data_IF_503580482179
#
_entry.id   IF_503580482179
#
_cell.length_a   1.000
_cell.length_b   1.000
_cell.length_c   1.000
_cell.angle_alpha   90.00
_cell.angle_beta   90.00
_cell.angle_gamma   90.00
#
_symmetry.space_group_name_H-M   'P 1'
#
loop_
_entity.id
_entity.type
_entity.pdbx_description
1 polymer ?
#
# COMPACT_ATOMS: atom_id res chain seq x y z
N UNK A 1 16.50 35.68 88.90
CA UNK A 1 17.93 36.29 88.10
C UNK A 1 18.15 35.50 86.76
N UNK A 2 17.80 35.86 86.12
CA UNK A 2 18.29 36.01 84.52
C UNK A 2 17.05 35.18 83.60
N UNK A 3 16.48 35.97 82.32
CA UNK A 3 15.73 35.48 81.86
C UNK A 3 15.89 34.43 80.45
N UNK A 4 15.05 33.40 80.38
CA UNK A 4 15.73 32.27 79.26
C UNK A 4 14.88 33.42 77.49
N UNK A 5 16.13 33.26 76.93
CA UNK A 5 15.78 33.98 75.39
C UNK A 5 15.25 33.32 74.55
N UNK A 6 13.88 33.33 74.27
CA UNK A 6 13.17 32.24 73.21
C UNK A 6 13.64 32.92 71.63
N UNK A 7 14.28 31.41 70.97
CA UNK A 7 14.55 31.94 69.46
C UNK A 7 13.59 31.37 68.67
N UNK A 8 12.97 32.08 67.90
CA UNK A 8 11.85 32.19 66.94
C UNK A 8 12.59 31.54 65.83
N UNK A 9 12.57 30.33 65.76
CA UNK A 9 12.70 29.65 64.38
C UNK A 9 11.57 30.06 63.20
N UNK A 10 11.92 31.02 62.33
CA UNK A 10 11.10 30.83 60.69
C UNK A 10 11.50 29.80 59.96
N UNK A 11 10.52 28.56 59.89
CA UNK A 11 9.83 28.03 58.82
C UNK A 11 9.85 28.52 57.62
N UNK A 12 10.84 28.78 56.59
CA UNK A 12 10.14 28.89 55.32
C UNK A 12 10.08 27.30 54.64
N UNK A 13 8.71 27.57 54.18
CA UNK A 13 8.02 26.31 53.24
C UNK A 13 8.29 27.18 52.47
N UNK A 14 9.29 26.14 51.38
CA UNK A 14 9.92 26.38 49.81
C UNK A 14 8.07 25.35 49.62
N UNK A 15 7.33 25.78 48.58
CA UNK A 15 6.81 24.73 47.83
C UNK A 15 7.83 24.18 46.29
N UNK A 16 8.24 23.72 46.32
CA UNK A 16 8.77 22.52 45.15
C UNK A 16 7.09 22.29 44.42
N UNK A 17 6.81 23.02 43.40
CA UNK A 17 6.50 23.09 42.36
C UNK A 17 6.94 21.60 41.63
N UNK A 18 6.89 20.26 41.43
CA UNK A 18 7.07 19.40 40.78
C UNK A 18 5.76 19.73 39.49
N UNK A 19 6.84 20.29 38.81
CA UNK A 19 6.36 19.91 37.40
C UNK A 19 6.44 19.04 36.90
N UNK A 20 5.32 18.00 37.07
CA UNK A 20 4.95 16.47 36.41
C UNK A 20 5.11 16.97 34.97
N UNK A 21 6.43 17.33 34.05
CA UNK A 21 5.98 16.94 32.63
C UNK A 21 5.35 15.24 32.50
N UNK A 22 4.41 15.37 32.18
CA UNK A 22 3.85 13.83 32.02
C UNK A 22 4.26 13.67 30.60
N UNK A 23 5.25 12.84 30.59
CA UNK A 23 5.72 11.82 29.09
C UNK A 23 5.21 11.00 28.76
N UNK A 24 3.76 11.04 27.79
CA UNK A 24 3.07 10.27 27.33
C UNK A 24 4.26 9.17 27.17
N UNK A 25 4.44 8.22 27.86
CA UNK A 25 5.09 6.85 27.30
C UNK A 25 4.50 6.23 26.50
N UNK A 26 3.65 6.61 25.61
CA UNK A 26 3.18 5.22 24.45
C UNK A 26 3.23 4.26 24.66
N UNK A 27 3.06 3.60 25.34
CA UNK A 27 3.38 2.03 25.26
C UNK A 27 2.61 1.67 23.49
N UNK A 28 3.56 1.35 22.68
CA UNK A 28 3.78 0.78 21.33
C UNK A 28 3.18 -0.37 21.26
N UNK A 29 2.10 -0.37 22.03
CA UNK A 29 1.08 -2.29 22.02
C UNK A 29 1.31 -2.19 20.36
N UNK A 30 1.68 -3.19 20.17
CA UNK A 30 1.74 -4.33 18.63
C UNK A 30 -0.09 -3.71 18.14
N UNK A 31 -0.12 -2.84 16.90
CA UNK A 31 -1.36 -2.91 16.67
C UNK A 31 -1.69 -3.92 15.92
N UNK A 32 -3.10 -4.27 16.45
CA UNK A 32 -3.85 -5.22 15.41
C UNK A 32 -4.76 -4.43 14.15
N UNK A 33 -4.59 -3.51 14.28
CA UNK A 33 -4.36 -2.76 12.98
C UNK A 33 -3.76 -1.48 12.66
N UNK A 34 -4.09 -0.67 11.26
CA UNK A 34 -3.07 0.77 11.29
C UNK A 34 -4.64 1.47 11.25
N UNK A 35 -4.30 2.86 11.76
CA UNK A 35 -5.32 3.77 11.60
C UNK A 35 -4.35 5.07 11.01
N UNK A 36 -4.83 5.63 9.92
CA UNK A 36 -4.28 6.27 9.24
C UNK A 36 -5.16 7.73 9.28
N UNK A 37 -4.64 8.89 10.24
CA UNK A 37 -5.72 9.62 10.43
C UNK A 37 -5.37 11.58 9.59
N UNK A 38 -5.94 12.15 8.41
CA UNK A 38 -5.71 12.63 7.43
C UNK A 38 -4.82 13.81 8.10
N UNK A 39 -4.13 14.51 7.10
CA UNK A 39 -3.62 15.86 7.45
C UNK A 39 -4.47 16.48 7.90
N UNK A 40 -3.90 17.80 9.17
CA UNK A 40 -5.32 18.26 9.93
C UNK A 40 -5.98 19.66 8.88
N UNK A 41 -5.33 19.94 8.01
CA UNK A 41 -5.98 20.90 6.78
C UNK A 41 -6.50 20.02 5.56
N UNK A 42 -6.63 18.75 5.98
CA UNK A 42 -7.43 18.10 4.74
C UNK A 42 -8.74 17.21 5.43
N UNK A 43 -9.15 17.35 6.42
CA UNK A 43 -10.22 16.75 7.23
C UNK A 43 -11.18 15.88 6.51
N UNK A 44 -11.23 15.24 6.06
CA UNK A 44 -12.69 15.01 5.59
C UNK A 44 -13.42 13.79 6.97
N UNK A 45 -15.33 14.35 7.26
CA UNK A 45 -15.50 13.69 8.49
C UNK A 45 -15.82 12.42 8.38
N UNK A 46 -15.63 11.21 7.03
CA UNK A 46 -15.99 10.00 6.74
C UNK A 46 -14.65 8.86 7.01
N UNK A 47 -15.19 8.18 7.79
CA UNK A 47 -14.31 7.03 8.27
C UNK A 47 -14.61 5.73 7.20
N UNK A 48 -13.79 5.47 6.86
CA UNK A 48 -13.39 4.01 5.98
C UNK A 48 -12.37 3.07 6.63
N UNK A 49 -13.39 1.84 6.82
CA UNK A 49 -12.28 0.57 7.05
C UNK A 49 -12.33 -0.52 6.25
N UNK A 50 -10.91 -0.75 6.13
CA UNK A 50 -10.57 -1.23 4.85
C UNK A 50 -10.28 -3.47 5.40
N UNK A 51 -10.53 -4.36 4.80
CA UNK A 51 -10.23 -5.36 5.22
C UNK A 51 -9.66 -6.06 4.09
N UNK A 52 -8.33 -6.32 4.68
CA UNK A 52 -7.44 -7.30 4.19
C UNK A 52 -7.33 -8.76 4.58
N UNK A 53 -7.64 -9.93 3.88
CA UNK A 53 -7.78 -11.24 4.26
C UNK A 53 -8.03 -12.24 2.84
N UNK A 54 -6.64 -12.09 2.45
CA UNK A 54 -6.83 -13.02 1.20
C UNK A 54 -5.20 -13.37 1.16
N UNK A 55 -5.14 -14.95 0.72
CA UNK A 55 -4.02 -15.83 0.88
C UNK A 55 -3.37 -15.51 -0.41
N UNK A 56 -4.21 -15.59 -1.19
CA UNK A 56 -3.29 -15.29 -2.81
C UNK A 56 -3.04 -14.17 -3.59
N UNK A 57 -3.94 -13.01 -3.27
CA UNK A 57 -4.22 -11.88 -4.08
C UNK A 57 -3.37 -10.71 -3.28
N UNK A 58 -2.65 -10.76 -1.58
CA UNK A 58 -1.72 -9.82 -1.55
C UNK A 58 -2.39 -8.69 -1.37
N UNK A 59 -3.86 -8.58 -0.94
CA UNK A 59 -4.57 -7.82 0.23
C UNK A 59 -3.90 -6.64 1.55
N UNK A 60 -2.92 -7.51 1.97
CA UNK A 60 -1.87 -7.31 2.76
C UNK A 60 -1.37 -5.87 2.43
N UNK A 61 -0.72 -5.59 1.28
CA UNK A 61 -0.01 -5.28 0.48
C UNK A 61 -0.46 -3.73 -0.08
N UNK A 62 -2.21 -4.05 -0.84
CA UNK A 62 -2.73 -2.90 -1.00
C UNK A 62 -3.80 -2.46 -0.43
N UNK A 63 -4.42 -2.74 0.61
CA UNK A 63 -5.13 -1.91 1.39
C UNK A 63 -4.55 -1.01 2.19
N UNK A 64 -3.15 -1.50 2.91
CA UNK A 64 -2.83 0.11 3.78
C UNK A 64 -1.90 0.95 2.47
N UNK A 65 -1.69 0.55 0.92
CA UNK A 65 -1.14 1.21 0.36
C UNK A 65 -2.77 2.47 -0.12
N UNK A 66 -3.42 1.99 -0.60
CA UNK A 66 -4.94 2.45 -0.62
C UNK A 66 -5.61 3.43 0.65
N UNK A 67 -5.38 2.77 1.69
CA UNK A 67 -5.33 3.84 2.89
C UNK A 67 -4.57 4.90 3.37
N UNK A 68 -3.33 5.10 2.67
CA UNK A 68 -2.49 5.86 2.86
C UNK A 68 -3.37 6.96 1.74
N UNK A 69 -3.50 6.30 0.47
CA UNK A 69 -3.73 7.86 -0.31
C UNK A 69 -5.05 8.53 0.00
N UNK A 70 -5.87 7.64 0.27
CA UNK A 70 -7.19 7.89 0.59
C UNK A 70 -7.40 9.15 1.68
N UNK A 71 -6.23 8.71 2.69
CA UNK A 71 -5.81 9.16 4.08
C UNK A 71 -5.32 10.96 3.60
N UNK A 72 -4.23 11.00 3.25
CA UNK A 72 -3.24 11.51 2.74
C UNK A 72 -3.66 12.26 1.68
N UNK A 73 -4.13 11.80 0.99
CA UNK A 73 -4.25 12.56 -0.23
C UNK A 73 -6.32 12.95 -0.48
N UNK A 74 -7.14 12.46 0.35
CA UNK A 74 -8.17 12.37 0.15
C UNK A 74 -8.86 13.17 1.63
N UNK A 75 -8.05 13.16 2.46
CA UNK A 75 -8.68 13.55 3.91
C UNK A 75 -9.78 12.48 4.74
N UNK A 76 -10.15 11.12 3.96
CA UNK A 76 -10.52 10.33 4.83
C UNK A 76 -9.86 9.60 6.69
N UNK A 77 -10.21 9.42 7.38
CA UNK A 77 -9.69 8.48 8.03
C UNK A 77 -9.51 7.02 7.65
N UNK A 78 -8.97 6.38 8.11
CA UNK A 78 -8.95 5.31 7.29
C UNK A 78 -8.47 3.99 8.43
N UNK A 79 -8.98 2.84 8.53
CA UNK A 79 -8.34 1.38 9.45
C UNK A 79 -8.04 0.65 8.72
N UNK A 80 -7.62 0.15 8.62
CA UNK A 80 -6.73 -0.87 8.23
C UNK A 80 -6.84 -2.29 8.86
N UNK A 81 -7.53 -3.13 8.79
CA UNK A 81 -8.13 -4.73 9.55
C UNK A 81 -7.08 -6.03 8.44
N UNK A 82 -6.31 -6.41 9.77
CA UNK A 82 -5.64 -7.57 9.01
C UNK A 82 -5.92 -8.91 9.19
N UNK A 83 -5.68 -9.92 8.45
CA UNK A 83 -5.60 -11.74 8.69
C UNK A 83 -4.39 -11.47 9.79
N UNK A 84 -4.44 -11.88 11.00
CA UNK A 84 -2.97 -11.98 11.77
C UNK A 84 -2.91 -13.84 12.39
N UNK A 85 -1.62 -14.05 12.72
CA UNK A 85 -1.44 -15.52 12.95
C UNK A 85 -2.47 -15.66 13.98
N UNK A 86 -2.57 -17.41 14.56
CA UNK A 86 -3.32 -18.04 15.19
C UNK A 86 -2.81 -17.47 16.86
N UNK A 87 -3.37 -17.55 18.00
CA UNK A 87 -3.52 -17.44 19.16
C UNK A 87 -2.71 -16.16 19.44
N UNK A 88 -3.53 -15.10 19.50
CA UNK A 88 -3.00 -13.95 19.63
C UNK A 88 -1.97 -13.59 18.79
N UNK A 89 -1.33 -14.00 18.11
CA UNK A 89 -0.16 -13.56 16.83
C UNK A 89 -0.16 -12.04 16.69
N UNK A 90 0.95 -11.75 16.68
CA UNK A 90 0.91 -10.32 15.79
C UNK A 90 1.14 -10.02 14.62
N UNK A 91 1.77 -10.75 14.10
CA UNK A 91 1.99 -10.64 12.58
C UNK A 91 1.07 -11.18 11.85
N UNK A 92 1.37 -10.68 10.24
CA UNK A 92 0.25 -10.88 9.27
C UNK A 92 0.31 -12.42 8.74
N UNK A 93 -0.82 -12.80 9.12
CA UNK A 93 -0.90 -14.24 7.74
C UNK A 93 -1.93 -14.50 7.69
N UNK A 94 -2.42 -14.02 6.00
CA UNK A 94 -3.18 -14.24 5.03
C UNK A 94 -3.57 -15.92 5.10
N UNK A 95 -3.31 -16.92 5.77
CA UNK A 95 -4.04 -18.27 5.44
C UNK A 95 -4.51 -18.29 6.66
N UNK A 96 -4.64 -17.80 7.55
CA UNK A 96 -5.48 -17.69 8.99
C UNK A 96 -6.83 -16.99 8.86
N UNK A 97 -7.85 -17.91 8.53
CA UNK A 97 -9.55 -17.89 7.88
C UNK A 97 -10.42 -16.83 8.89
N UNK A 98 -9.49 -17.04 10.20
CA UNK A 98 -10.13 -16.26 11.32
C UNK A 98 -9.61 -15.80 11.89
N UNK A 99 -8.36 -14.97 11.00
CA UNK A 99 -7.47 -14.13 12.27
C UNK A 99 -7.31 -12.53 11.90
N UNK A 100 -8.83 -11.94 11.50
CA UNK A 100 -8.85 -10.96 11.20
C UNK A 100 -9.90 -9.91 12.11
N UNK A 101 -9.48 -9.26 12.92
CA UNK A 101 -9.81 -8.78 14.42
C UNK A 101 -10.00 -7.32 13.71
N UNK A 102 -10.80 -6.60 15.26
CA UNK A 102 -11.31 -5.40 14.85
C UNK A 102 -12.68 -4.85 14.07
N UNK A 103 -13.00 -5.65 14.01
CA UNK A 103 -14.23 -5.48 12.72
C UNK A 103 -15.68 -4.90 14.08
N UNK A 104 -15.22 -4.07 15.60
CA UNK A 104 -15.55 -3.34 16.17
C UNK A 104 -15.54 -2.01 15.91
N UNK A 105 -14.50 -1.65 14.45
CA UNK A 105 -14.81 -0.12 14.00
C UNK A 105 -15.52 -0.19 12.53
N UNK A 106 -16.35 -1.10 12.52
CA UNK A 106 -17.50 -0.82 11.40
C UNK A 106 -18.45 0.05 12.20
N UNK A 107 -18.47 -0.19 13.20
CA UNK A 107 -19.25 0.91 14.10
C UNK A 107 -19.44 2.60 13.83
N UNK A 108 -17.99 2.91 13.58
CA UNK A 108 -18.21 4.18 13.16
C UNK A 108 -17.92 3.92 11.46
N UNK A 109 -17.53 3.33 11.10
CA UNK A 109 -17.62 3.70 9.88
C UNK A 109 -18.65 3.86 8.69
N UNK A 110 -18.23 5.05 7.82
CA UNK A 110 -18.91 5.02 6.66
C UNK A 110 -18.99 4.40 5.40
N UNK A 111 -17.86 3.90 5.60
CA UNK A 111 -17.69 3.35 3.53
C UNK A 111 -16.64 1.77 4.71
N UNK A 112 -17.37 0.57 3.95
CA UNK A 112 -15.98 -0.59 3.77
C UNK A 112 -16.01 -0.79 2.73
N UNK A 113 -14.46 -0.82 2.37
CA UNK A 113 -13.65 -1.66 1.17
C UNK A 113 -13.01 -3.23 1.76
N UNK A 114 -13.29 -4.29 1.38
CA UNK A 114 -12.80 -5.68 1.65
C UNK A 114 -12.63 -6.54 0.28
N UNK A 115 -11.34 -6.55 0.82
CA UNK A 115 -10.52 -7.71 0.00
C UNK A 115 -10.06 -8.50 0.50
N UNK A 116 -11.23 -9.58 0.57
CA UNK A 116 -11.07 -10.70 1.63
C UNK A 116 -11.28 -12.56 1.00
N UNK A 117 -10.86 -13.83 1.13
CA UNK A 117 -11.34 -14.63 0.69
C UNK A 117 -11.49 -15.90 1.65
N UNK A 118 -12.68 -16.67 1.57
CA UNK A 118 -13.10 -17.24 2.55
C UNK A 118 -13.09 -17.10 3.97
N UNK A 119 -13.05 -15.79 4.13
CA UNK A 119 -13.01 -16.06 5.89
C UNK A 119 -13.97 -16.62 6.51
N UNK A 120 -13.52 -16.71 8.10
CA UNK A 120 -14.75 -17.34 8.65
C UNK A 120 -15.04 -16.52 10.19
N UNK A 121 -15.71 -15.06 10.56
CA UNK A 121 -15.69 -14.49 10.91
C UNK A 121 -16.46 -15.33 12.83
N UNK A 122 -15.53 -15.34 13.62
CA UNK A 122 -16.68 -15.40 15.20
C UNK A 122 -17.95 -14.49 15.22
N UNK A 123 -18.95 -15.25 15.34
CA UNK A 123 -20.66 -14.90 16.11
C UNK A 123 -20.23 -13.26 16.46
N UNK A 124 -18.88 -12.99 17.46
CA UNK A 124 -19.46 -11.49 17.58
C UNK A 124 -18.70 -10.91 16.81
N UNK A 125 -17.67 -10.89 16.08
CA UNK A 125 -17.63 -10.29 14.70
C UNK A 125 -18.52 -10.16 13.83
N UNK A 126 -19.12 -11.36 13.68
CA UNK A 126 -20.19 -11.06 12.48
C UNK A 126 -21.39 -10.25 13.23
N UNK A 127 -21.30 -9.82 14.18
CA UNK A 127 -22.55 -9.10 14.69
C UNK A 127 -22.48 -7.69 13.66
N UNK A 128 -21.13 -7.29 13.92
CA UNK A 128 -20.51 -5.95 13.83
C UNK A 128 -20.76 -5.36 12.15
N UNK A 129 -20.40 -7.00 11.57
CA UNK A 129 -21.06 -6.88 9.74
C UNK A 129 -22.10 -6.89 9.80
N UNK A 130 -23.00 -7.84 10.32
CA UNK A 130 -24.58 -7.38 10.22
C UNK A 130 -24.76 -6.22 10.45
N UNK A 131 -24.28 -5.47 11.92
CA UNK A 131 -24.93 -3.97 12.10
C UNK A 131 -24.77 -3.44 11.32
N UNK A 132 -23.59 -3.48 10.72
CA UNK A 132 -23.26 -2.54 9.53
C UNK A 132 -23.69 -2.35 8.44
N UNK A 133 -23.92 -3.88 7.70
CA UNK A 133 -25.30 -3.82 6.69
C UNK A 133 -26.90 -3.57 6.79
N UNK A 134 -27.26 -3.87 7.94
CA UNK A 134 -28.35 -3.58 8.70
C UNK A 134 -28.90 -1.90 8.45
N UNK A 135 -27.88 -1.23 9.02
CA UNK A 135 -27.74 0.10 8.67
C UNK A 135 -27.60 0.39 7.10
N UNK A 136 -27.71 -0.27 6.41
CA UNK A 136 -27.81 -0.03 4.55
C UNK A 136 -26.32 1.04 4.01
N UNK A 137 -24.97 0.54 4.92
CA UNK A 137 -23.98 1.68 4.60
C UNK A 137 -23.23 0.79 3.39
N UNK A 138 -22.49 1.66 2.80
CA UNK A 138 -22.41 1.11 1.63
C UNK A 138 -20.95 -0.29 1.65
N UNK A 139 -20.67 -0.63 0.50
CA UNK A 139 -19.30 -1.75 0.64
C UNK A 139 -18.59 -1.37 -0.76
N UNK A 140 -17.38 -1.54 -0.85
CA UNK A 140 -16.73 -1.70 -1.89
C UNK A 140 -15.81 -3.18 -1.72
N UNK A 141 -16.14 -4.16 -3.03
CA UNK A 141 -15.79 -5.01 -2.72
C UNK A 141 -14.34 -5.13 -4.04
N UNK A 142 -13.32 -6.23 -4.25
CA UNK A 142 -12.55 -5.72 -4.45
C UNK A 142 -12.02 -7.74 -5.02
N UNK A 143 -11.74 -7.86 -5.80
CA UNK A 143 -11.28 -8.96 -6.73
C UNK A 143 -12.20 -10.14 -5.83
N UNK A 144 -11.61 -11.28 -4.80
CA UNK A 144 -11.67 -11.85 -3.98
C UNK A 144 -13.21 -11.79 -3.27
N UNK A 145 -14.20 -10.89 -3.12
CA UNK A 145 -14.91 -10.04 -2.52
C UNK A 145 -16.26 -10.78 -2.90
N UNK A 146 -15.79 -11.28 -4.04
CA UNK A 146 -17.21 -12.35 -4.69
C UNK A 146 -17.23 -13.59 -3.73
N UNK A 147 -16.09 -13.47 -3.19
CA UNK A 147 -16.45 -14.96 -2.06
C UNK A 147 -15.39 -14.63 -1.16
N UNK A 148 -16.04 -13.65 -0.43
CA UNK A 148 -14.99 -12.94 1.05
C UNK A 148 -15.01 -13.73 2.23
N UNK A 149 -16.38 -14.53 2.54
CA UNK A 149 -16.64 -15.59 3.48
C UNK A 149 -17.03 -16.75 3.19
N UNK A 150 -16.96 -17.76 4.04
CA UNK A 150 -17.14 -19.18 4.34
C UNK A 150 -16.92 -19.74 5.55
N UNK A 151 -17.74 -20.87 5.25
CA UNK A 151 -18.26 -21.71 6.86
C UNK A 151 -19.34 -21.61 7.35
N UNK A 152 -19.62 -22.03 8.29
CA UNK A 152 -21.05 -22.02 8.98
C UNK A 152 -21.14 -20.68 9.90
N UNK A 153 -22.24 -20.04 9.88
CA UNK A 153 -22.45 -18.67 10.26
C UNK A 153 -23.28 -17.92 9.16
N UNK A 154 -23.98 -16.64 10.13
CA UNK A 154 -25.01 -15.91 9.62
C UNK A 154 -24.50 -14.09 9.67
N UNK A 155 -24.55 -13.12 9.15
CA UNK A 155 -24.66 -11.77 9.35
C UNK A 155 -26.12 -11.32 9.24
N UNK A 156 -26.88 -11.95 11.05
CA UNK A 156 -28.06 -11.57 11.19
C UNK A 156 -29.43 -12.26 10.05
N UNK A 157 -29.10 -12.99 9.43
CA UNK A 157 -30.05 -14.30 8.54
C UNK A 157 -29.51 -14.14 6.97
N UNK A 158 -28.17 -13.46 6.60
CA UNK A 158 -27.30 -13.76 5.75
C UNK A 158 -26.24 -14.41 5.93
N UNK A 159 -26.47 -16.02 5.41
CA UNK A 159 -25.37 -16.97 5.35
C UNK A 159 -24.01 -16.30 4.67
N UNK A 160 -22.95 -16.66 5.29
CA UNK A 160 -21.36 -15.87 5.25
C UNK A 160 -20.88 -16.34 3.76
N UNK A 161 -21.18 -17.55 3.27
CA UNK A 161 -21.13 -17.79 1.27
C UNK A 161 -22.05 -17.14 0.72
N UNK A 162 -23.33 -16.17 1.38
CA UNK A 162 -23.95 -15.43 0.70
C UNK A 162 -23.69 -13.96 0.29
N UNK A 163 -22.70 -13.86 0.99
CA UNK A 163 -22.25 -12.30 0.85
C UNK A 163 -22.04 -11.48 -0.44
N UNK A 164 -21.12 -12.50 -1.28
CA UNK A 164 -21.05 -11.75 -2.48
C UNK A 164 -22.19 -12.08 -3.03
N UNK A 165 -23.07 -12.77 -3.65
CA UNK A 165 -23.93 -12.63 -4.43
C UNK A 165 -25.58 -11.68 -3.84
N UNK A 166 -25.59 -11.71 -2.84
CA UNK A 166 -26.20 -10.90 -2.24
C UNK A 166 -26.31 -9.50 -1.85
N UNK A 167 -24.71 -8.80 -1.52
CA UNK A 167 -24.21 -7.97 -1.01
C UNK A 167 -23.41 -7.23 -2.01
N UNK A 168 -22.81 -8.37 -2.91
CA UNK A 168 -21.92 -7.74 -4.41
C UNK A 168 -22.43 -7.91 -5.61
N UNK A 169 -23.84 -8.51 -5.60
CA UNK A 169 -24.67 -8.95 -6.98
C UNK A 169 -23.85 -10.44 -7.40
N UNK A 170 -22.72 -10.96 -7.12
CA UNK A 170 -21.69 -11.40 -7.45
C UNK A 170 -21.19 -13.17 -6.80
N UNK A 171 -20.82 -14.01 -7.13
CA UNK A 171 -20.27 -15.02 -6.26
C UNK A 171 -19.33 -15.07 -7.24
N UNK A 172 -18.05 -16.06 -6.75
CA UNK A 172 -17.10 -16.92 -7.57
C UNK A 172 -17.59 -17.72 -8.60
N UNK A 173 -17.79 -17.41 -9.59
CA UNK A 173 -17.92 -18.34 -10.73
C UNK A 173 -16.69 -19.61 -11.43
N UNK A 174 -15.97 -18.83 -12.02
CA UNK A 174 -14.70 -19.21 -12.45
C UNK A 174 -13.84 -18.06 -13.06
N UNK A 175 -12.44 -18.84 -13.11
CA UNK A 175 -11.44 -17.80 -14.04
C UNK A 175 -12.01 -17.93 -15.53
N UNK A 176 -12.17 -16.79 -16.44
CA UNK A 176 -12.72 -16.87 -17.05
C UNK A 176 -11.51 -16.29 -18.33
N UNK A 177 -10.73 -15.84 -18.33
CA UNK A 177 -9.04 -15.75 -18.66
C UNK A 177 -8.31 -16.86 -17.94
N UNK A 178 -7.46 -16.47 -18.12
CA UNK A 178 -5.96 -17.63 -18.25
C UNK A 178 -5.33 -17.57 -17.06
N UNK A 179 -5.85 -17.84 -15.89
CA UNK A 179 -4.81 -17.48 -14.49
C UNK A 179 -3.47 -17.50 -14.16
N UNK A 180 -2.91 -16.28 -13.86
CA UNK A 180 -1.61 -15.66 -14.23
C UNK A 180 -1.25 -16.20 -15.50
N UNK A 181 -1.59 -16.40 -16.52
CA UNK A 181 -1.12 -15.94 -17.83
C UNK A 181 -1.77 -14.69 -18.42
N UNK A 182 -3.09 -14.39 -18.51
CA UNK A 182 -3.82 -13.47 -19.35
C UNK A 182 -4.44 -12.77 -18.49
N UNK A 183 -3.97 -11.55 -18.55
CA UNK A 183 -4.38 -10.00 -17.72
C UNK A 183 -6.12 -9.80 -18.04
N UNK A 184 -6.54 -8.87 -17.70
CA UNK A 184 -7.71 -8.20 -18.07
C UNK A 184 -7.48 -6.52 -18.10
N UNK A 185 -8.12 -6.28 -19.31
CA UNK A 185 -7.99 -4.92 -19.74
C UNK A 185 -9.72 -4.22 -19.44
N UNK A 186 -9.72 -3.24 -18.44
CA UNK A 186 -10.97 -2.62 -18.07
C UNK A 186 -11.36 -1.70 -19.17
N UNK A 187 -12.86 -1.70 -19.88
CA UNK A 187 -12.99 -0.72 -21.17
C UNK A 187 -14.08 -0.05 -20.17
N UNK A 188 -14.27 1.22 -20.38
CA UNK A 188 -15.97 1.68 -20.16
C UNK A 188 -16.60 1.90 -20.96
N UNK A 189 -18.26 1.01 -19.92
CA UNK A 189 -19.08 0.72 -20.30
C UNK A 189 -20.20 1.77 -21.19
N UNK A 190 -19.93 1.84 -22.41
CA UNK A 190 -20.63 3.08 -22.95
C UNK A 190 -21.45 4.06 -22.37
N UNK A 191 -23.00 3.42 -22.22
CA UNK A 191 -24.08 3.63 -21.75
C UNK A 191 -23.82 4.61 -20.51
N UNK A 192 -22.71 3.93 -19.55
CA UNK A 192 -22.21 4.25 -18.30
C UNK A 192 -21.16 5.73 -18.72
N UNK A 193 -20.56 5.78 -19.49
CA UNK A 193 -19.44 6.45 -19.87
C UNK A 193 -19.30 7.85 -18.47
N UNK A 194 -20.29 8.86 -18.64
CA UNK A 194 -20.62 9.68 -17.66
C UNK A 194 -20.46 9.68 -16.30
N UNK A 195 -20.40 8.20 -16.00
CA UNK A 195 -21.20 8.13 -14.38
C UNK A 195 -19.49 8.76 -13.62
N UNK A 196 -20.03 9.24 -12.54
CA UNK A 196 -18.71 10.09 -11.00
C UNK A 196 -17.90 9.14 -10.99
N UNK A 197 -18.39 7.89 -10.96
CA UNK A 197 -16.89 7.11 -10.60
C UNK A 197 -16.00 6.98 -11.36
N UNK A 198 -16.32 7.40 -12.75
CA UNK A 198 -15.30 6.79 -14.13
C UNK A 198 -14.62 8.37 -14.10
N UNK A 199 -14.90 9.30 -13.35
CA UNK A 199 -14.13 10.69 -13.91
C UNK A 199 -12.65 10.29 -13.86
N UNK A 200 -11.86 11.08 -15.06
CA UNK A 200 -10.59 10.87 -14.98
C UNK A 200 -9.89 9.38 -15.15
N UNK A 201 -11.02 8.56 -14.95
CA UNK A 201 -10.67 7.09 -15.34
C UNK A 201 -10.12 6.37 -17.12
N UNK A 202 -9.40 5.94 -17.13
CA UNK A 202 -9.23 5.61 -18.71
C UNK A 202 -8.83 4.41 -18.78
N UNK A 203 -8.74 3.68 -19.78
CA UNK A 203 -8.29 2.17 -20.15
C UNK A 203 -7.28 2.15 -18.89
N UNK A 204 -8.17 0.46 -18.02
CA UNK A 204 -6.88 0.22 -16.79
C UNK A 204 -6.03 -1.30 -17.43
N UNK A 205 -5.63 -1.85 -16.93
CA UNK A 205 -4.63 -2.87 -17.13
C UNK A 205 -4.47 -3.56 -16.15
N UNK A 206 -5.19 -4.98 -15.87
CA UNK A 206 -4.62 -5.63 -14.71
C UNK A 206 -4.58 -6.99 -14.92
N UNK A 207 -3.07 -7.39 -14.04
CA UNK A 207 -2.59 -9.01 -14.71
C UNK A 207 -2.88 -9.63 -13.91
N UNK A 208 -4.12 -9.96 -13.06
CA UNK A 208 -5.07 -10.55 -12.26
C UNK A 208 -6.35 -10.53 -13.72
N UNK A 209 -6.82 -11.88 -13.87
CA UNK A 209 -7.51 -12.28 -15.12
C UNK A 209 -9.11 -11.90 -15.29
N UNK A 210 -9.52 -12.14 -16.00
CA UNK A 210 -11.20 -11.57 -15.56
C UNK A 210 -12.03 -13.13 -15.30
N UNK A 211 -12.87 -12.66 -14.13
CA UNK A 211 -13.93 -13.35 -13.83
C UNK A 211 -15.21 -13.49 -14.47
N UNK A 212 -15.58 -14.62 -14.48
CA UNK A 212 -17.01 -15.13 -15.12
C UNK A 212 -17.96 -14.45 -14.24
N UNK A 213 -18.59 -14.08 -14.78
CA UNK A 213 -19.78 -12.84 -13.85
C UNK A 213 -21.03 -13.54 -14.57
N UNK A 214 -21.77 -13.93 -14.22
CA UNK A 214 -23.50 -14.37 -14.82
C UNK A 214 -24.67 -14.04 -13.95
N UNK A 215 -24.77 -13.54 -12.76
CA UNK A 215 -25.87 -13.11 -11.86
C UNK A 215 -26.18 -11.92 -11.47
N UNK A 216 -25.51 -10.76 -12.23
CA UNK A 216 -26.04 -9.44 -12.53
C UNK A 216 -26.98 -9.63 -13.32
N UNK A 217 -27.92 -8.42 -13.11
CA UNK A 217 -29.37 -8.20 -13.59
C UNK A 217 -29.28 -6.59 -14.23
N UNK A 218 -30.27 -6.70 -15.44
CA UNK A 218 -30.89 -5.32 -15.52
C UNK A 218 -30.94 -3.88 -14.70
N UNK A 219 -31.08 -4.18 -13.59
CA UNK A 219 -30.35 -3.75 -11.69
C UNK A 219 -29.81 -2.92 -11.80
N UNK A 220 -28.19 -3.67 -12.65
CA UNK A 220 -26.86 -3.39 -11.57
C UNK A 220 -26.42 -2.59 -12.76
N UNK A 221 -25.64 -1.85 -12.19
CA UNK A 221 -24.90 -0.49 -12.91
C UNK A 221 -23.46 -1.10 -13.26
N UNK A 222 -23.37 -1.35 -14.36
CA UNK A 222 -22.08 -1.86 -15.51
C UNK A 222 -21.34 -0.43 -15.68
N UNK A 223 -20.16 -0.62 -14.98
CA UNK A 223 -19.23 0.96 -15.30
C UNK A 223 -18.09 0.58 -16.21
N UNK A 224 -17.18 -1.13 -15.99
CA UNK A 224 -16.30 -1.70 -16.84
C UNK A 224 -16.46 -2.29 -17.11
N UNK A 225 -16.31 -2.97 -18.47
CA UNK A 225 -15.74 -4.57 -18.85
C UNK A 225 -14.77 -4.78 -19.06
N UNK A 226 -14.32 -6.25 -18.94
CA UNK A 226 -13.20 -6.85 -18.47
C UNK A 226 -12.99 -7.54 -20.25
N UNK A 227 -11.99 -6.86 -20.86
CA UNK A 227 -11.58 -7.71 -21.97
C UNK A 227 -10.21 -8.74 -21.23
N UNK A 228 -10.26 -9.74 -22.17
CA UNK A 228 -9.04 -10.98 -21.54
C UNK A 228 -8.28 -10.59 -22.51
N UNK A 229 -6.83 -10.49 -22.37
CA UNK A 229 -5.36 -9.84 -22.91
C UNK A 229 -4.97 -11.39 -23.72
N UNK A 230 -4.06 -11.03 -24.52
CA UNK A 230 -3.30 -11.93 -25.04
C UNK A 230 -2.22 -12.79 -23.90
N UNK A 231 -1.85 -11.97 -23.16
CA UNK A 231 -0.38 -12.05 -21.93
C UNK A 231 -1.15 -11.42 -21.14
N UNK A 232 0.41 -10.98 -19.80
CA UNK A 232 0.49 -9.95 -18.33
C UNK A 232 0.95 -9.36 -19.10
N UNK A 233 1.36 -8.77 -20.54
CA UNK A 233 2.24 -7.46 -20.67
C UNK A 233 0.86 -6.38 -20.89
N UNK A 234 1.18 -5.46 -20.23
CA UNK A 234 -0.52 -4.10 -20.54
C UNK A 234 -0.23 -3.39 -22.24
N UNK A 235 0.87 -4.23 -22.85
CA UNK A 235 0.66 -3.83 -24.42
C UNK A 235 0.18 -4.55 -25.67
N UNK A 236 -0.38 -5.72 -24.55
CA UNK A 236 -0.72 -6.98 -25.56
C UNK A 236 -2.36 -6.84 -26.08
N UNK A 237 -2.40 -6.95 -27.27
CA UNK A 237 -3.97 -7.58 -27.49
C UNK A 237 -4.51 -7.57 -26.55
N UNK A 238 -6.19 -7.43 -26.86
CA UNK A 238 -7.06 -7.99 -26.70
C UNK A 238 -7.72 -9.56 -27.41
N UNK A 239 -7.81 -10.30 -26.78
CA UNK A 239 -8.45 -11.63 -27.68
C UNK A 239 -9.64 -11.18 -28.45
N UNK A 240 -9.35 -12.29 -29.93
CA UNK A 240 -10.57 -11.89 -30.41
C UNK A 240 -11.39 -13.24 -31.14
N UNK A 241 -11.35 -13.45 -29.96
CA UNK A 241 -12.68 -14.54 -29.71
C UNK A 241 -13.65 -14.08 -29.13
N UNK A 242 -14.56 -15.87 -28.38
CA UNK A 242 -15.56 -15.71 -28.05
C UNK A 242 -15.58 -15.05 -26.40
N UNK A 243 -14.76 -15.36 -25.81
CA UNK A 243 -14.35 -14.65 -24.50
C UNK A 243 -14.44 -13.17 -24.15
N UNK A 244 -14.11 -12.57 -25.67
CA UNK A 244 -14.63 -11.05 -25.42
C UNK A 244 -15.88 -10.30 -26.24
N UNK A 245 -16.60 -11.66 -26.75
CA UNK A 245 -17.55 -11.74 -27.28
C UNK A 245 -18.91 -12.38 -26.92
N UNK A 246 -19.54 -11.48 -25.79
CA UNK A 246 -19.55 -10.11 -24.96
C UNK A 246 -18.49 -10.20 -23.97
N UNK A 247 -18.04 -9.15 -23.76
CA UNK A 247 -16.73 -8.99 -22.51
C UNK A 247 -17.44 -9.10 -21.09
N UNK A 248 -17.20 -9.81 -20.45
CA UNK A 248 -17.36 -10.02 -18.62
C UNK A 248 -17.03 -8.65 -18.09
N UNK A 249 -18.40 -8.38 -17.01
CA UNK A 249 -18.38 -7.19 -16.58
C UNK A 249 -17.16 -7.28 -15.35
N UNK A 250 -16.72 -6.34 -15.23
CA UNK A 250 -15.39 -5.82 -14.80
C UNK A 250 -15.12 -5.07 -13.47
N UNK A 251 -16.26 -4.20 -13.71
CA UNK A 251 -16.41 -3.17 -12.70
C UNK A 251 -17.98 -2.70 -12.50
N UNK A 252 -18.89 -2.88 -11.18
CA UNK A 252 -20.36 -2.51 -11.15
C UNK A 252 -20.78 -2.25 -10.04
N UNK A 253 -21.99 -1.71 -9.96
CA UNK A 253 -22.74 -0.98 -8.76
C UNK A 253 -24.11 -1.65 -8.48
N UNK A 254 -24.16 -2.61 -7.34
CA UNK A 254 -25.11 -3.51 -7.09
C UNK A 254 -26.37 -2.38 -5.87
N UNK A 255 -27.21 -2.48 -5.92
CA UNK A 255 -28.40 -2.67 -4.73
C UNK A 255 -28.35 -3.66 -3.91
N UNK A 256 -28.19 -3.71 -2.65
CA UNK A 256 -28.55 -4.58 -1.90
C UNK A 256 -29.25 -4.72 -0.97
N UNK A 257 -30.01 -5.39 -0.31
CA UNK A 257 -30.82 -5.27 0.76
C UNK A 257 -30.16 -6.27 1.92
N UNK A 258 -30.79 -5.29 2.71
CA UNK A 258 -29.84 -5.64 4.51
C UNK A 258 -29.80 -7.02 4.71
N UNK A 259 -29.20 -7.78 5.67
CA UNK A 259 -29.67 -9.08 5.91
C UNK A 259 -30.50 -8.96 6.68
N UNK A 260 -31.12 -8.12 7.56
CA UNK A 260 -32.58 -8.27 8.30
C UNK A 260 -33.42 -7.58 7.51
N UNK A 261 -33.54 -7.15 5.79
CA UNK A 261 -34.32 -6.83 5.19
C UNK A 261 -35.49 -5.48 5.56
N UNK A 262 -34.35 -4.51 6.31
CA UNK A 262 -35.29 -3.51 7.17
C UNK A 262 -34.77 -2.63 5.68
N UNK A 263 -33.59 -2.38 4.96
CA UNK A 263 -33.15 -1.52 4.36
C UNK A 263 -32.44 -1.69 3.22
N UNK A 264 -31.77 -0.69 2.03
CA UNK A 264 -31.08 -0.97 1.19
C UNK A 264 -30.11 -0.37 0.93
N UNK A 265 -28.79 -0.93 0.47
CA UNK A 265 -27.63 -0.11 0.71
C UNK A 265 -26.85 -0.45 -0.81
N UNK A 266 -26.12 0.29 -1.01
CA UNK A 266 -25.00 0.12 -2.21
C UNK A 266 -23.76 -0.05 -2.16
N UNK A 267 -23.45 -1.20 -3.17
CA UNK A 267 -22.30 -2.12 -3.18
C UNK A 267 -21.15 -1.39 -4.24
N UNK A 268 -20.51 -1.09 -4.69
CA UNK A 268 -19.41 -1.37 -5.68
C UNK A 268 -18.48 -2.23 -5.88
N UNK A 269 -18.34 -3.15 -6.69
CA UNK A 269 -17.58 -4.74 -7.05
C UNK A 269 -16.77 -4.48 -7.84
N UNK A 270 -15.31 -5.03 -8.13
CA UNK A 270 -14.66 -5.25 -9.22
C UNK A 270 -14.18 -6.53 -9.06
N UNK A 271 -14.22 -7.36 -10.49
CA UNK A 271 -12.96 -8.11 -10.37
C UNK A 271 -11.76 -8.26 -10.38
N UNK A 272 -11.70 -7.27 -10.60
CA UNK A 272 -9.54 -6.49 -10.76
C UNK A 272 -9.35 -6.24 -8.91
N UNK A 273 -8.37 -6.39 -8.51
CA UNK A 273 -7.90 -6.29 -7.06
C UNK A 273 -6.82 -6.66 -6.44
N UNK A 274 -6.35 -7.74 -7.25
CA UNK A 274 -4.86 -8.33 -6.70
C UNK A 274 -3.63 -6.93 -6.49
N UNK A 275 -2.68 -7.40 -5.66
CA UNK A 275 -2.30 -6.50 -4.70
C UNK A 275 -1.11 -5.61 -6.52
N UNK A 276 -0.97 -6.64 -7.62
CA UNK A 276 -0.47 -5.90 -8.10
C UNK A 276 -1.14 -5.18 -9.58
N UNK A 277 -2.64 -5.02 -9.56
CA UNK A 277 -3.42 -4.48 -10.56
C UNK A 277 -3.79 -3.35 -9.75
N UNK A 278 -3.35 -2.84 -8.58
CA UNK A 278 -3.33 -1.68 -7.99
C UNK A 278 -1.74 -0.74 -8.59
N UNK A 279 -1.25 -1.64 -9.31
CA UNK A 279 0.01 -0.51 -10.39
C UNK A 279 -0.84 0.16 -11.35
N UNK A 280 -1.61 -0.45 -11.91
CA UNK A 280 -2.40 0.86 -12.21
C UNK A 280 -3.12 1.77 -11.79
N UNK A 281 -2.55 3.74 -12.13
CA UNK A 281 -3.09 4.40 -11.26
C UNK A 281 -4.72 4.29 -11.75
N UNK A 282 -5.29 3.97 -13.14
CA UNK A 282 -7.09 3.88 -13.57
C UNK A 282 -7.75 3.04 -11.97
N UNK A 283 -6.75 1.81 -11.81
CA UNK A 283 -7.67 1.17 -10.70
C UNK A 283 -7.84 1.47 -9.28
N UNK A 284 -6.99 2.51 -9.12
CA UNK A 284 -6.55 2.90 -7.92
C UNK A 284 -7.69 4.46 -8.18
N UNK A 285 -8.05 5.29 -9.21
CA UNK A 285 -8.91 6.04 -9.15
C UNK A 285 -10.39 5.68 -9.24
N UNK A 286 -10.56 4.75 -9.78
CA UNK A 286 -12.03 3.85 -10.01
C UNK A 286 -11.87 3.70 -7.93
N UNK A 287 -11.33 2.93 -7.76
CA UNK A 287 -11.41 2.88 -6.08
C UNK A 287 -11.71 4.23 -5.49
N UNK A 288 -10.65 5.18 -5.42
CA UNK A 288 -10.67 6.29 -4.92
C UNK A 288 -11.74 7.23 -5.19
N UNK A 289 -12.52 7.13 -6.64
CA UNK A 289 -13.58 7.63 -7.17
C UNK A 289 -14.80 7.02 -6.72
N UNK A 290 -15.12 5.64 -6.32
CA UNK A 290 -16.08 4.99 -5.68
C UNK A 290 -15.95 5.43 -4.29
N UNK A 291 -15.29 5.81 -3.64
CA UNK A 291 -14.87 6.52 -2.07
C UNK A 291 -15.84 7.63 -1.66
N UNK A 292 -15.62 8.34 -2.71
CA UNK A 292 -16.11 9.41 -2.75
C UNK A 292 -18.04 9.51 -3.12
N UNK A 293 -17.91 8.51 -4.31
CA UNK A 293 -19.30 8.62 -4.85
C UNK A 293 -20.73 7.82 -3.43
N UNK A 294 -20.24 6.82 -2.94
CA UNK A 294 -20.61 6.03 -2.20
C UNK A 294 -21.09 6.38 -0.28
N UNK A 295 -19.99 7.68 0.08
CA UNK A 295 -20.00 8.55 1.15
C UNK A 295 -21.00 9.70 0.80
N UNK A 296 -21.53 9.73 -0.30
CA UNK A 296 -22.38 11.10 -0.97
C UNK A 296 -21.30 12.18 -0.71
N UNK A 297 -20.22 11.98 -1.46
CA UNK A 297 -19.10 12.99 -1.77
C UNK A 297 -19.45 13.48 -3.06
N UNK A 298 -18.87 14.76 -3.52
CA UNK A 298 -18.24 15.22 -4.92
C UNK A 298 -17.07 14.72 -5.01
N UNK A 299 -17.06 13.76 -6.25
CA UNK A 299 -16.48 12.90 -7.16
C UNK A 299 -14.94 14.05 -7.54
N UNK A 300 -13.81 14.27 -6.94
CA UNK A 300 -13.35 14.93 -7.58
C UNK A 300 -12.88 14.68 -9.21
N UNK A 301 -12.84 16.21 -10.11
CA UNK A 301 -12.47 15.41 -11.64
C UNK A 301 -11.55 15.04 -12.03
N UNK A 302 -10.13 15.00 -11.33
CA UNK A 302 -8.98 14.30 -11.35
C UNK A 302 -8.46 13.97 -10.00
N UNK A 303 -8.98 13.06 -9.73
CA UNK A 303 -8.53 12.57 -8.17
C UNK A 303 -7.30 11.82 -7.88
N UNK A 304 -5.90 12.50 -7.18
CA UNK A 304 -4.38 12.07 -7.18
C UNK A 304 -4.44 11.04 -6.30
N UNK A 305 -3.91 10.09 -7.70
CA UNK A 305 -3.88 8.55 -6.87
C UNK A 305 -2.34 8.23 -6.72
N UNK A 306 -1.73 8.91 -6.58
CA UNK A 306 -0.06 8.87 -6.47
C UNK A 306 0.26 8.49 -5.55
N UNK A 307 1.19 7.05 -5.38
CA UNK A 307 1.37 6.84 -3.90
C UNK A 307 1.94 7.61 -3.42
N UNK A 308 2.16 7.39 -1.59
CA UNK A 308 2.05 8.09 -0.88
C UNK A 308 3.79 7.60 -0.20
N UNK A 309 3.88 6.14 -0.25
CA UNK A 309 5.27 5.56 0.18
C UNK A 309 5.40 4.63 -0.98
N UNK A 310 6.18 4.70 -1.55
CA UNK A 310 6.68 3.43 -2.33
C UNK A 310 6.08 2.42 -2.31
N UNK A 311 5.28 1.94 -3.57
CA UNK A 311 4.83 0.64 -3.47
C UNK A 311 5.31 -0.67 -4.44
N UNK A 312 5.38 -1.44 -3.45
CA UNK A 312 6.22 -2.47 -4.12
C UNK A 312 5.29 -4.47 -3.99
N UNK A 313 4.73 -4.00 -4.58
CA UNK A 313 3.59 -5.22 -4.65
C UNK A 313 4.19 -6.46 -5.49
N UNK A 314 3.70 -7.63 -4.46
CA UNK A 314 4.15 -8.83 -5.08
C UNK A 314 3.39 -9.75 -5.76
N UNK A 315 4.07 -10.75 -6.87
CA UNK A 315 2.76 -11.34 -7.47
C UNK A 315 1.86 -12.06 -6.83
N UNK A 316 0.85 -12.13 -7.08
CA UNK A 316 -0.65 -12.95 -6.44
C UNK A 316 0.04 -14.32 -6.82
N UNK A 317 -0.14 -15.11 -5.92
CA UNK A 317 -0.22 -16.99 -5.60
C UNK A 317 -0.17 -17.32 -4.11
N UNK A 318 -0.27 -18.58 -4.11
CA UNK A 318 -1.02 -19.52 -2.92
C UNK A 318 0.64 -19.14 -1.98
N UNK A 319 0.92 -18.95 -0.84
CA UNK A 319 2.36 -19.38 -0.16
C UNK A 319 1.80 -19.92 1.09
N UNK A 320 1.48 -21.51 0.78
CA UNK A 320 1.12 -22.44 1.70
C UNK A 320 2.20 -23.47 2.84
N UNK A 321 3.41 -22.39 2.55
CA UNK A 321 4.72 -22.91 3.89
C UNK A 321 3.68 -22.74 5.47
N UNK A 322 3.91 -23.65 5.65
CA UNK A 322 3.25 -23.86 7.56
C UNK A 322 3.42 -22.68 8.30
N UNK A 323 4.97 -22.36 8.24
CA UNK A 323 5.75 -21.40 9.84
C UNK A 323 6.04 -20.44 8.51
N UNK A 324 5.81 -19.78 7.13
CA UNK A 324 5.85 -19.06 6.25
C UNK A 324 6.01 -17.27 6.73
N UNK A 325 4.77 -17.20 7.17
CA UNK A 325 4.14 -16.20 7.37
C UNK A 325 4.75 -15.52 9.03
N UNK A 326 4.86 -16.77 9.59
CA UNK A 326 5.31 -16.68 11.06
C UNK A 326 6.68 -15.89 11.15
N UNK A 327 7.42 -16.84 10.18
CA UNK A 327 9.18 -16.63 10.29
C UNK A 327 9.15 -15.19 9.37
N UNK A 328 8.19 -14.52 8.39
CA UNK A 328 8.73 -13.56 7.86
C UNK A 328 8.31 -12.44 8.83
N UNK A 329 7.46 -12.73 9.62
CA UNK A 329 6.82 -12.14 10.97
C UNK A 329 6.27 -10.48 10.85
N UNK A 330 6.01 -9.97 9.38
CA UNK A 330 5.53 -8.78 9.07
C UNK A 330 4.07 -8.53 9.51
N UNK A 331 4.41 -7.37 10.36
CA UNK A 331 3.11 -6.83 11.29
C UNK A 331 2.30 -5.64 10.61
N UNK A 332 1.11 -5.08 10.92
CA UNK A 332 0.59 -3.99 10.72
C UNK A 332 1.61 -2.97 10.44
N UNK A 333 2.04 -2.61 11.95
CA UNK A 333 3.02 -1.39 11.81
C UNK A 333 4.45 -1.30 10.78
N UNK A 334 4.35 -2.19 9.94
CA UNK A 334 5.35 -2.47 8.75
C UNK A 334 4.79 -1.62 7.49
N UNK A 335 3.75 -1.59 7.58
CA UNK A 335 2.86 -1.01 6.53
C UNK A 335 2.44 0.58 7.10
N UNK A 336 2.80 1.23 8.39
CA UNK A 336 2.81 2.58 8.43
C UNK A 336 3.02 3.38 7.64
N UNK A 337 2.77 4.53 7.92
CA UNK A 337 3.51 6.20 6.76
C UNK A 337 4.40 6.29 6.98
N UNK A 338 5.64 6.46 5.80
CA UNK A 338 6.88 6.50 5.35
C UNK A 338 7.74 5.06 5.46
N UNK A 339 6.71 3.79 5.60
CA UNK A 339 7.21 2.64 5.24
C UNK A 339 6.56 1.91 3.95
N UNK A 340 7.83 1.28 3.35
CA UNK A 340 7.66 0.45 2.21
C UNK A 340 8.00 -0.69 1.56
N UNK A 341 7.16 -2.00 2.73
CA UNK A 341 7.47 -3.57 2.84
C UNK A 341 7.79 -3.80 1.37
N UNK A 342 8.53 -4.59 1.30
CA UNK A 342 8.40 -5.46 -0.31
C UNK A 342 8.62 -6.86 0.21
N UNK A 343 7.80 -7.87 -0.22
CA UNK A 343 7.44 -8.87 -0.11
C UNK A 343 7.74 -9.77 -1.20
N UNK A 344 8.20 -11.16 -0.94
CA UNK A 344 8.89 -11.67 -2.17
C UNK A 344 7.58 -12.41 -3.08
N UNK A 345 8.01 -12.73 -4.31
CA UNK A 345 7.09 -13.02 -4.95
C UNK A 345 6.91 -14.58 -4.64
N UNK A 346 5.58 -15.24 -5.01
CA UNK A 346 5.45 -16.93 -4.40
C UNK A 346 6.32 -17.19 -5.56
N UNK A 347 7.22 -18.82 -5.17
CA UNK A 347 7.28 -19.52 -6.05
C UNK A 347 6.91 -19.89 -7.20
N UNK A 348 7.41 -19.71 -8.26
CA UNK A 348 7.08 -19.45 -10.15
C UNK A 348 5.80 -18.67 -10.37
N UNK A 349 5.72 -17.29 -9.72
CA UNK A 349 5.65 -15.85 -10.15
C UNK A 349 5.85 -16.21 -11.34
N UNK A 350 4.99 -15.86 -12.49
CA UNK A 350 5.64 -15.18 -13.94
C UNK A 350 6.50 -14.01 -14.02
N UNK A 351 7.40 -13.53 -14.51
CA UNK A 351 7.61 -12.64 -14.45
C UNK A 351 6.99 -11.28 -15.41
N UNK A 352 7.30 -10.65 -14.47
CA UNK A 352 6.39 -9.59 -14.87
C UNK A 352 7.40 -8.07 -14.85
N UNK A 353 7.16 -7.34 -16.01
CA UNK A 353 7.50 -6.17 -16.76
C UNK A 353 7.53 -4.35 -16.09
N UNK A 354 5.94 -4.45 -15.63
CA UNK A 354 5.53 -3.52 -15.29
C UNK A 354 5.30 -3.66 -13.66
N UNK A 355 6.64 -4.46 -13.26
CA UNK A 355 6.90 -3.91 -11.71
C UNK A 355 7.23 -2.54 -11.74
N UNK A 356 6.44 -1.68 -10.52
CA UNK A 356 7.16 -0.05 -10.08
C UNK A 356 8.80 0.07 -9.77
N UNK A 357 9.35 0.58 -10.47
CA UNK A 357 10.63 0.93 -9.90
C UNK A 357 10.49 2.43 -9.46
N UNK A 358 10.77 2.47 -7.97
CA UNK A 358 11.06 3.38 -7.03
C UNK A 358 12.24 3.40 -6.82
N UNK A 359 12.84 4.77 -7.28
CA UNK A 359 14.42 4.77 -6.13
C UNK A 359 13.85 4.57 -4.31
N UNK A 360 14.76 3.51 -4.13
CA UNK A 360 15.12 3.03 -2.48
C UNK A 360 14.63 4.60 -1.62
N UNK A 361 13.66 4.24 -1.21
CA UNK A 361 13.20 5.61 -0.37
C UNK A 361 14.43 5.90 1.42
N UNK A 362 15.24 6.68 1.20
CA UNK A 362 15.94 7.54 2.28
C UNK A 362 15.40 6.39 3.65
N UNK A 363 15.84 5.48 4.25
CA UNK A 363 15.08 5.55 5.47
C UNK A 363 14.35 6.62 6.26
N UNK A 364 13.49 6.16 6.32
CA UNK A 364 12.17 7.70 6.88
C UNK A 364 12.65 7.92 8.78
N UNK A 365 13.34 7.05 9.28
CA UNK A 365 13.21 6.92 10.61
C UNK A 365 14.35 8.15 11.08
N UNK A 366 14.86 8.88 9.64
CA UNK A 366 15.37 9.68 10.65
C UNK A 366 17.13 9.39 10.37
N UNK A 367 17.43 8.35 10.71
CA UNK A 367 18.72 7.62 10.54
C UNK A 367 19.18 7.97 9.25
N UNK A 368 20.40 9.07 8.91
CA UNK A 368 20.91 8.77 7.96
C UNK A 368 21.70 8.01 7.59
N UNK A 369 21.46 7.08 5.79
CA UNK A 369 22.71 5.92 5.27
C UNK A 369 23.76 6.70 5.36
N UNK A 370 24.03 7.89 5.57
CA UNK A 370 25.23 8.74 5.44
C UNK A 370 25.38 9.85 6.40
N UNK A 371 26.35 9.00 7.66
CA UNK A 371 26.60 9.77 8.92
C UNK A 371 28.23 10.64 8.63
N UNK A 372 28.30 11.90 7.78
CA UNK A 372 29.73 12.29 7.31
C UNK A 372 30.53 12.37 9.04
N UNK A 373 31.87 12.60 8.80
CA UNK A 373 32.43 12.82 9.92
C UNK A 373 33.09 14.52 10.13
N UNK A 374 33.63 14.83 10.31
CA UNK A 374 33.99 16.01 10.19
C UNK A 374 35.22 16.40 9.45
N UNK A 375 35.37 16.67 9.01
CA UNK A 375 36.09 17.06 7.91
C UNK A 375 36.33 15.70 6.66
N UNK A 376 35.68 15.08 6.56
CA UNK A 376 35.61 13.71 6.04
C UNK A 376 35.95 14.16 4.63
N UNK A 377 36.48 13.17 3.94
CA UNK A 377 37.30 13.52 2.41
C UNK A 377 36.61 12.22 2.07
N UNK A 378 35.74 12.83 0.56
CA UNK A 378 34.96 12.04 0.02
C UNK A 378 34.84 12.03 -1.17
N UNK A 379 35.45 11.22 -1.67
CA UNK A 379 35.54 10.84 -3.20
C UNK A 379 34.45 10.41 -4.28
N UNK A 380 33.86 11.31 -5.04
CA UNK A 380 32.79 10.76 -6.25
C UNK A 380 33.92 9.88 -7.37
N UNK A 381 33.04 8.64 -7.55
CA UNK A 381 34.09 7.82 -8.69
C UNK A 381 32.82 7.39 -9.19
N UNK A 382 33.12 6.89 -10.58
CA UNK A 382 32.31 6.45 -11.71
C UNK A 382 32.35 6.62 -13.37
N UNK A 383 31.63 6.53 -13.82
CA UNK A 383 31.53 6.59 -15.24
C UNK A 383 30.95 8.23 -15.65
N UNK A 384 30.52 8.60 -16.99
CA UNK A 384 30.00 10.05 -17.18
C UNK A 384 29.20 10.79 -16.45
N UNK A 385 28.15 10.44 -15.65
CA UNK A 385 27.33 10.53 -14.95
C UNK A 385 28.09 11.71 -13.50
N UNK A 386 29.38 10.33 -12.63
CA UNK A 386 30.05 11.24 -12.30
C UNK A 386 30.85 12.23 -12.54
N UNK A 387 31.42 12.31 -13.83
CA UNK A 387 32.28 13.19 -14.44
C UNK A 387 31.64 14.54 -14.52
N UNK A 388 30.54 14.54 -15.27
CA UNK A 388 29.49 15.81 -15.41
C UNK A 388 28.84 16.38 -13.73
N UNK A 389 28.67 15.90 -13.14
CA UNK A 389 28.94 16.62 -11.84
C UNK A 389 29.85 17.32 -11.33
N UNK A 390 30.68 17.43 -12.03
CA UNK A 390 31.84 18.74 -12.10
C UNK A 390 31.51 19.47 -12.36
N UNK A 391 30.44 20.11 -13.60
CA UNK A 391 30.37 20.96 -14.61
C UNK A 391 29.10 21.76 -13.36
N UNK A 392 28.32 21.28 -12.56
CA UNK A 392 27.51 22.37 -11.49
C UNK A 392 27.58 22.00 -10.04
N UNK A 393 28.60 21.05 -9.12
CA UNK A 393 28.59 20.92 -7.80
C UNK A 393 27.18 21.21 -7.53
N UNK A 394 26.15 20.43 -7.89
CA UNK A 394 24.80 20.74 -6.96
C UNK A 394 24.43 19.67 -5.78
N UNK A 395 25.70 18.72 -6.26
CA UNK A 395 25.66 17.50 -5.34
C UNK A 395 26.27 17.46 -3.96
N UNK A 396 28.01 18.32 -4.21
CA UNK A 396 28.85 18.61 -3.86
C UNK A 396 27.71 19.80 -2.57
N UNK A 397 26.90 20.70 -3.35
CA UNK A 397 26.60 21.91 -2.18
C UNK A 397 25.01 20.91 -1.51
N UNK A 398 24.52 20.33 -1.99
CA UNK A 398 23.42 19.67 -1.27
C UNK A 398 23.94 19.10 -0.13
N UNK A 399 25.12 18.21 -0.22
CA UNK A 399 25.49 17.48 0.65
C UNK A 399 26.31 18.55 2.11
N UNK A 400 26.67 19.77 1.75
CA UNK A 400 27.39 20.75 2.37
C UNK A 400 25.87 21.31 3.26
N UNK A 401 25.02 21.23 2.69
CA UNK A 401 23.80 22.45 3.13
C UNK A 401 23.36 21.32 4.18
N UNK A 402 23.29 19.65 4.08
CA UNK A 402 22.55 19.29 4.58
C UNK A 402 23.64 18.63 6.43
N UNK A 403 25.03 18.80 6.00
CA UNK A 403 25.72 18.95 7.00
C UNK A 403 26.57 19.87 7.23
N UNK A 404 26.18 21.37 7.14
CA UNK A 404 27.16 22.47 6.90
C UNK A 404 28.13 22.65 8.24
N UNK A 405 28.08 21.88 9.72
CA UNK A 405 28.95 21.88 10.28
C UNK A 405 30.04 20.82 10.16
N UNK A 406 30.32 19.58 9.19
CA UNK A 406 30.81 18.86 8.88
C UNK A 406 31.76 19.24 8.14
N UNK A 407 32.12 20.47 7.62
CA UNK A 407 33.19 20.62 6.59
C UNK A 407 33.66 19.98 5.90
N UNK A 408 32.60 18.95 4.98
CA UNK A 408 33.05 17.76 3.84
C UNK A 408 34.06 18.38 2.67
N UNK A 409 34.87 17.50 2.59
CA UNK A 409 35.99 17.77 1.20
C UNK A 409 35.60 16.81 0.27
N UNK A 410 35.09 17.35 -0.98
CA UNK A 410 34.67 16.65 -1.63
C UNK A 410 36.55 16.52 -3.10
N UNK A 411 36.19 15.73 -3.82
CA UNK A 411 36.91 15.23 -5.04
C UNK A 411 36.30 14.56 -6.35
N UNK A 412 36.03 14.83 -7.18
CA UNK A 412 35.60 14.12 -7.90
C UNK A 412 36.75 13.41 -8.97
N UNK A 413 36.79 12.53 -9.28
CA UNK A 413 37.60 11.07 -9.75
C UNK A 413 36.42 10.44 -10.91
N UNK A 414 35.45 10.86 -11.23
CA UNK A 414 34.72 10.41 -12.29
C UNK A 414 34.80 10.38 -13.66
N UNK A 415 35.49 9.27 -14.41
CA UNK A 415 36.13 9.11 -15.56
C UNK A 415 34.73 8.97 -16.68
N UNK A 416 34.67 9.49 -17.96
CA UNK A 416 33.53 8.99 -18.84
C UNK A 416 34.00 7.20 -19.27
N UNK A 417 33.10 6.43 -19.15
CA UNK A 417 33.20 4.98 -19.77
C UNK A 417 34.04 4.17 -18.29
N UNK A 418 34.17 4.97 -17.49
CA UNK A 418 34.64 4.10 -16.33
C UNK A 418 33.67 2.99 -15.74
N UNK A 419 33.87 1.53 -15.81
CA UNK A 419 33.08 0.65 -15.02
C UNK A 419 33.79 0.13 -13.79
N UNK A 420 32.81 -0.78 -13.09
CA UNK A 420 33.66 -1.41 -11.69
C UNK A 420 34.92 -2.06 -11.93
N UNK A 421 34.92 -2.37 -13.05
CA UNK A 421 35.70 -3.58 -13.28
C UNK A 421 37.06 -3.28 -14.53
N UNK A 422 36.70 -2.14 -15.18
CA UNK A 422 37.18 -1.93 -16.44
C UNK A 422 37.67 -0.18 -16.00
N UNK A 423 38.40 0.12 -15.92
CA UNK A 423 38.67 1.44 -15.59
C UNK A 423 39.92 2.13 -16.91
N UNK A 424 39.27 2.66 -18.05
CA UNK A 424 40.51 3.69 -18.88
C UNK A 424 41.25 4.28 -18.76
N UNK A 425 41.90 4.40 -17.63
CA UNK A 425 42.62 5.63 -17.16
C UNK A 425 44.43 4.78 -18.04
N UNK A 426 45.19 5.55 -17.69
CA UNK A 426 46.67 5.61 -17.80
C UNK A 426 47.43 4.30 -17.10
N UNK A 427 48.12 3.08 -17.23
CA UNK A 427 48.49 2.14 -16.50
C UNK A 427 49.41 2.78 -14.78
N UNK A 428 49.64 4.01 -14.64
CA UNK A 428 50.22 5.02 -14.00
C UNK A 428 48.78 5.25 -12.78
N UNK A 429 47.92 5.28 -13.23
CA UNK A 429 46.80 5.84 -11.91
C UNK A 429 46.30 4.50 -11.23
N UNK A 430 46.98 3.88 -11.07
CA UNK A 430 47.20 2.62 -9.93
C UNK A 430 48.20 2.84 -8.86
N UNK A 431 49.21 3.59 -9.29
CA UNK A 431 50.54 3.74 -8.51
C UNK A 431 50.51 4.66 -7.17
N UNK A 432 51.64 4.63 -6.77
CA UNK A 432 51.70 5.34 -5.03
C UNK A 432 51.15 6.58 -5.44
N UNK A 433 51.93 7.64 -6.41
CA UNK A 433 50.92 8.77 -6.96
C UNK A 433 49.70 8.74 -8.11
N UNK A 434 49.04 7.79 -7.90
CA UNK A 434 47.42 8.21 -7.96
C UNK A 434 46.86 9.04 -7.23
N UNK A 435 46.14 10.34 -8.15
CA UNK A 435 45.61 11.46 -7.13
C UNK A 435 44.30 10.63 -6.53
N UNK A 436 44.19 9.77 -6.15
CA UNK A 436 42.99 8.96 -5.35
C UNK A 436 43.37 8.55 -4.14
N UNK A 437 44.64 7.53 -4.48
CA UNK A 437 45.30 7.32 -3.34
C UNK A 437 45.96 8.32 -2.64
N UNK A 438 46.44 9.60 -3.17
CA UNK A 438 46.97 10.78 -2.58
C UNK A 438 46.11 11.80 -1.62
N UNK A 439 44.66 11.38 -2.13
CA UNK A 439 43.98 12.59 -1.85
C UNK A 439 43.16 11.54 -0.61
N UNK A 440 43.59 10.32 -0.74
CA UNK A 440 42.99 9.29 0.91
C UNK A 440 41.39 9.59 1.31
N UNK A 441 40.48 9.23 0.58
CA UNK A 441 39.11 9.17 0.84
C UNK A 441 39.06 7.84 2.00
N UNK A 442 38.50 8.94 2.98
CA UNK A 442 37.34 8.07 3.84
C UNK A 442 36.01 7.12 2.84
N UNK A 443 35.37 7.97 2.47
CA UNK A 443 34.12 7.49 1.90
C UNK A 443 33.97 7.92 0.31
N UNK A 444 33.44 6.41 -0.25
CA UNK A 444 33.06 6.59 -1.50
C UNK A 444 32.12 6.66 -1.77
N UNK A 445 31.60 7.47 -2.93
CA UNK A 445 30.46 7.64 -3.32
C UNK A 445 30.53 7.54 -5.12
N UNK A 446 29.75 6.19 -4.94
CA UNK A 446 29.87 5.32 -6.66
C UNK A 446 29.24 5.62 -7.34
N UNK A 447 29.23 5.92 -8.89
CA UNK A 447 28.42 6.09 -9.71
C UNK A 447 28.61 5.14 -11.24
N UNK A 448 28.37 3.84 -11.06
CA UNK A 448 28.49 2.75 -11.48
C UNK A 448 27.02 2.67 -12.42
N UNK A 449 27.50 1.59 -13.14
CA UNK A 449 25.87 0.71 -13.52
C UNK A 449 25.78 0.81 -14.76
N UNK A 450 25.63 1.81 -15.52
CA UNK A 450 25.59 2.29 -16.73
C UNK A 450 25.83 2.01 -17.93
N UNK A 451 27.77 1.53 -18.00
CA UNK A 451 28.21 0.88 -18.85
C UNK A 451 28.16 -0.97 -18.82
N UNK A 452 27.90 -1.00 -17.46
CA UNK A 452 27.71 -2.46 -17.29
C UNK A 452 26.70 -2.91 -17.88
N UNK A 453 25.31 -2.09 -17.45
CA UNK A 453 24.22 -2.58 -17.94
C UNK A 453 24.44 -2.77 -19.78
N UNK A 454 24.89 -2.61 -20.37
CA UNK A 454 25.35 -2.87 -21.80
C UNK A 454 26.14 -4.00 -21.90
N UNK A 455 26.84 -4.34 -21.04
CA UNK A 455 27.94 -5.66 -21.21
C UNK A 455 26.81 -6.59 -20.41
N UNK A 456 25.48 -6.73 -20.36
CA UNK A 456 24.59 -7.87 -20.07
C UNK A 456 24.50 -7.91 -18.59
N UNK A 457 25.39 -8.00 -17.78
CA UNK A 457 25.63 -8.01 -16.02
C UNK A 457 24.10 -7.30 -15.47
#
# INVERSE_FOLDING_TARGET
MFPAMARFARFCWVWLFLIAAGIDIAWVTASDRLVFLPPQNQQNAKHIVLVSGDEEYRTEESMPMLAKILSQKHGFKCTVLFALGPDGAEYIDPNNGRGIQGWETLADADLMIIGTRFRTPSPDDARFIADFLNAGKPVIGTRTATHAFSGKGDFGGLAYDQFGLKILGETWVSHHGQHAVQGARGIVETQNANHPILRGVGELFAPSDVYGVIHLSDKDQILLRGAVTESLDPSSANLNDEKNNPMQPLAWLHTYTSPDGSRTGTAFATTAGASVDFVDANLRRLIVNAAYYLTDQEVPTQADVDYVDPFYPSFFGFIRGKDYFQQLNMRPADFDLGKSPQMPDPKGAPEWKFRPQFDQPMPSDGSSLLEPRQSERIALVGGSLAERMNLFGYFETLLQLRFPEKELIFRNFGWPADEVGNQQRPDNYTAIDDPLVEFGPELFICFFGFNEHFAGD
#
